data_IF_654656564047
#
_entry.id   IF_654656564047
#
_cell.length_a   1.000
_cell.length_b   1.000
_cell.length_c   1.000
_cell.angle_alpha   90.00
_cell.angle_beta   90.00
_cell.angle_gamma   90.00
#
_symmetry.space_group_name_H-M   'P 1'
#
loop_
_entity.id
_entity.type
_entity.pdbx_description
1 polymer ?
#
# COMPACT_ATOMS: atom_id res chain seq x y z
N UNK A 1 0.63 28.08 23.44
CA UNK A 1 -0.21 27.41 23.50
C UNK A 1 1.40 26.04 23.82
N UNK A 2 0.88 25.19 24.66
CA UNK A 2 2.05 24.29 24.99
C UNK A 2 1.82 22.84 25.16
N UNK A 3 0.54 22.26 24.92
CA UNK A 3 0.15 20.82 25.10
C UNK A 3 -0.86 21.19 23.82
N UNK A 4 -0.66 19.73 23.11
CA UNK A 4 -1.72 19.94 22.02
C UNK A 4 -2.38 18.15 22.25
N UNK A 5 -4.04 18.15 22.55
CA UNK A 5 -4.27 17.25 22.93
C UNK A 5 -5.36 16.28 21.96
N UNK A 6 -4.19 15.81 20.98
CA UNK A 6 -4.89 15.59 19.32
C UNK A 6 -3.22 15.27 18.39
N UNK A 7 -3.54 16.08 17.10
CA UNK A 7 -2.58 15.46 16.02
C UNK A 7 -2.15 16.77 15.46
N UNK A 8 -0.69 17.29 15.59
CA UNK A 8 -0.47 18.23 14.42
C UNK A 8 -0.32 17.77 12.97
N UNK A 9 -1.23 18.60 11.96
CA UNK A 9 -0.90 17.91 10.21
C UNK A 9 -0.57 18.58 9.19
N UNK A 10 0.40 19.22 8.78
CA UNK A 10 0.93 19.87 8.33
C UNK A 10 1.54 19.62 7.13
N UNK A 11 0.78 20.02 5.85
CA UNK A 11 0.48 18.43 4.81
C UNK A 11 0.37 19.91 3.84
N UNK A 12 1.36 19.91 2.38
CA UNK A 12 0.74 20.59 1.29
C UNK A 12 0.65 21.71 0.78
N UNK A 13 1.37 22.45 1.80
CA UNK A 13 1.80 23.95 2.29
C UNK A 13 2.58 24.93 1.60
N UNK A 14 2.24 25.56 0.35
CA UNK A 14 3.80 26.13 -0.34
C UNK A 14 3.63 27.37 0.51
N UNK A 15 3.34 27.64 1.44
CA UNK A 15 3.17 29.09 1.82
C UNK A 15 4.21 29.12 3.40
N UNK A 16 3.74 28.21 3.69
CA UNK A 16 4.98 27.91 4.66
C UNK A 16 6.80 27.57 4.54
N UNK A 17 7.40 28.19 5.44
CA UNK A 17 9.02 28.14 5.20
C UNK A 17 9.40 27.41 6.32
N UNK A 18 8.56 27.76 7.41
CA UNK A 18 9.38 27.09 8.53
C UNK A 18 8.02 27.09 9.93
N UNK A 19 8.22 25.93 10.56
CA UNK A 19 7.41 25.28 11.39
C UNK A 19 7.76 25.52 13.56
N UNK A 20 8.24 26.85 13.60
CA UNK A 20 9.16 27.60 14.48
C UNK A 20 7.55 27.91 15.66
N UNK A 21 6.25 27.64 15.39
CA UNK A 21 5.52 27.51 16.29
C UNK A 21 5.31 26.45 17.20
N UNK A 22 6.43 25.59 17.01
CA UNK A 22 6.83 23.90 17.33
C UNK A 22 7.27 24.37 18.75
N UNK A 23 8.06 25.47 18.82
CA UNK A 23 9.19 25.71 19.60
C UNK A 23 8.52 25.38 20.73
N UNK A 24 7.05 25.98 21.06
CA UNK A 24 6.08 26.69 22.33
C UNK A 24 5.66 25.47 22.90
N UNK A 25 5.32 24.41 22.01
CA UNK A 25 4.67 22.87 22.17
C UNK A 25 5.75 21.81 23.04
N UNK A 26 5.51 21.42 23.97
CA UNK A 26 6.03 20.87 24.99
C UNK A 26 5.33 19.25 24.90
N UNK A 27 4.03 18.92 24.72
CA UNK A 27 3.49 17.62 24.67
C UNK A 27 2.71 17.41 23.61
N UNK A 28 2.60 16.38 22.87
CA UNK A 28 1.75 16.17 21.44
C UNK A 28 1.27 14.47 21.84
N UNK A 29 -0.39 14.47 22.53
CA UNK A 29 -1.01 13.40 22.81
C UNK A 29 -2.20 13.18 22.10
N UNK A 30 -1.72 12.48 21.07
CA UNK A 30 -3.05 11.79 20.13
C UNK A 30 -3.57 10.17 20.62
N UNK A 31 -5.26 11.06 21.18
CA UNK A 31 -6.08 10.67 21.54
C UNK A 31 -6.71 9.43 20.58
N UNK A 32 -6.15 9.44 19.66
CA UNK A 32 -6.82 8.35 18.44
C UNK A 32 -5.83 7.51 17.54
N UNK A 33 -4.92 7.10 18.45
CA UNK A 33 -3.73 6.69 18.43
C UNK A 33 -3.89 4.89 17.57
N UNK A 34 -5.36 4.79 17.87
CA UNK A 34 -6.00 3.22 17.14
C UNK A 34 -5.92 3.25 15.79
N UNK A 35 -6.37 4.67 15.53
CA UNK A 35 -6.93 4.82 14.22
C UNK A 35 -5.52 5.56 13.44
N UNK A 36 -4.92 6.23 13.96
CA UNK A 36 -3.88 6.69 13.46
C UNK A 36 -2.43 6.92 13.97
N UNK A 37 -1.72 6.91 13.45
CA UNK A 37 -0.39 6.38 14.06
C UNK A 37 0.41 7.65 14.36
N UNK A 38 0.74 8.76 14.05
CA UNK A 38 1.34 10.05 13.78
C UNK A 38 0.61 11.11 14.26
N UNK A 39 0.87 11.76 15.68
CA UNK A 39 0.94 12.70 16.41
C UNK A 39 1.53 13.84 15.56
N UNK A 40 2.50 13.72 15.06
CA UNK A 40 3.26 14.55 14.39
C UNK A 40 3.01 14.11 12.72
N UNK A 41 2.73 14.75 11.81
CA UNK A 41 2.55 14.74 10.29
C UNK A 41 3.07 15.94 9.30
N UNK A 42 4.10 15.40 9.26
CA UNK A 42 5.16 16.57 8.05
C UNK A 42 5.12 16.38 6.50
N UNK A 43 4.55 16.54 5.74
CA UNK A 43 4.81 16.40 4.46
C UNK A 43 4.59 17.13 3.36
N UNK A 44 5.13 17.46 2.13
CA UNK A 44 4.74 17.91 0.41
C UNK A 44 4.16 19.73 1.17
N UNK A 45 5.11 19.81 1.74
CA UNK A 45 5.85 21.40 2.09
C UNK A 45 7.04 22.05 1.34
N UNK A 46 6.33 22.56 -0.01
CA UNK A 46 7.36 22.69 -1.22
C UNK A 46 8.41 23.62 -0.39
N UNK A 47 8.08 24.35 0.25
CA UNK A 47 9.04 25.72 0.54
C UNK A 47 9.13 25.70 1.64
N UNK A 48 8.93 24.40 3.06
CA UNK A 48 9.20 24.25 3.87
C UNK A 48 10.68 23.68 4.40
N UNK A 49 11.81 24.85 4.81
CA UNK A 49 12.97 24.70 5.07
C UNK A 49 13.70 24.53 6.79
N UNK A 50 12.77 24.91 7.58
CA UNK A 50 13.38 24.91 9.06
C UNK A 50 12.07 23.93 9.69
N UNK A 51 12.10 23.28 10.65
CA UNK A 51 11.40 22.63 11.86
C UNK A 51 11.96 23.18 12.93
N UNK A 52 11.77 23.45 14.06
CA UNK A 52 12.20 24.03 15.17
C UNK A 52 11.53 23.88 16.72
N UNK A 53 12.41 22.42 16.75
CA UNK A 53 11.24 21.58 18.36
C UNK A 53 11.84 22.46 19.47
N UNK A 54 10.90 22.52 20.20
CA UNK A 54 11.03 22.55 21.94
C UNK A 54 11.72 21.48 22.31
N UNK A 55 13.12 22.24 23.03
CA UNK A 55 13.82 20.95 23.71
C UNK A 55 13.08 19.73 24.67
N UNK A 56 12.13 20.64 25.18
CA UNK A 56 10.98 19.96 26.13
C UNK A 56 9.70 19.23 25.71
N UNK A 57 9.83 19.36 24.25
CA UNK A 57 9.04 17.77 23.47
C UNK A 57 9.07 16.88 23.79
N UNK A 58 8.24 16.23 24.48
CA UNK A 58 8.00 14.86 24.92
C UNK A 58 6.66 14.32 23.82
N UNK A 59 7.20 13.70 22.49
CA UNK A 59 6.30 13.07 21.58
C UNK A 59 7.07 10.99 21.57
N UNK A 60 7.10 10.01 21.34
CA UNK A 60 7.26 9.31 20.66
C UNK A 60 7.79 9.27 19.72
N UNK A 61 8.89 8.94 19.27
CA UNK A 61 9.63 9.12 17.62
C UNK A 61 8.78 8.52 16.95
N UNK A 62 8.14 7.19 16.82
CA UNK A 62 7.32 6.20 16.07
C UNK A 62 5.72 7.14 16.20
N UNK A 63 5.94 7.74 16.76
CA UNK A 63 4.65 9.55 15.98
C UNK A 63 4.81 10.43 15.42
N UNK A 64 6.25 10.40 14.94
CA UNK A 64 6.54 11.37 14.20
C UNK A 64 7.04 11.03 12.81
N UNK A 65 6.05 11.40 11.76
CA UNK A 65 6.42 11.47 10.61
C UNK A 65 6.99 13.02 9.63
N UNK A 66 8.04 13.08 8.70
CA UNK A 66 8.71 13.82 8.41
C UNK A 66 9.05 13.84 7.30
N UNK A 67 8.29 13.80 6.16
CA UNK A 67 8.96 13.25 4.70
C UNK A 67 8.37 14.16 3.28
N UNK A 68 9.32 13.88 2.86
CA UNK A 68 8.96 14.65 1.06
C UNK A 68 8.26 15.72 1.18
N UNK A 69 9.34 16.58 1.96
CA UNK A 69 9.86 17.95 1.85
C UNK A 69 10.89 18.35 1.66
N UNK A 70 10.54 19.19 0.06
CA UNK A 70 11.84 18.96 -0.85
C UNK A 70 13.15 20.23 -0.58
N UNK A 71 12.54 21.20 0.41
CA UNK A 71 13.75 21.82 0.61
C UNK A 71 13.88 22.24 2.36
N UNK A 72 13.55 21.21 3.12
CA UNK A 72 14.15 20.77 4.50
C UNK A 72 15.12 19.75 4.39
N UNK A 73 16.42 20.02 5.02
CA UNK A 73 17.31 19.26 5.20
C UNK A 73 17.48 18.84 6.52
N UNK A 74 18.50 17.90 6.91
CA UNK A 74 18.69 17.64 8.52
C UNK A 74 18.93 18.88 9.19
N UNK A 75 19.74 19.29 8.98
CA UNK A 75 20.21 20.58 9.55
C UNK A 75 18.81 21.92 9.90
N UNK A 76 18.08 21.78 9.20
CA UNK A 76 16.97 22.55 9.06
C UNK A 76 16.10 22.35 10.15
N UNK A 77 16.10 20.77 10.94
CA UNK A 77 15.41 20.40 11.84
C UNK A 77 16.26 20.68 13.42
N UNK A 78 15.82 21.41 14.06
CA UNK A 78 16.24 22.16 14.99
C UNK A 78 15.75 21.74 16.66
N UNK A 79 16.28 21.74 17.69
CA UNK A 79 15.64 21.49 18.95
C UNK A 79 15.46 20.09 18.73
N UNK A 80 14.79 18.72 18.29
CA UNK A 80 14.63 17.47 18.70
C UNK A 80 15.19 16.95 19.45
N UNK A 81 14.86 16.27 20.32
CA UNK A 81 15.06 15.54 21.26
C UNK A 81 15.47 13.84 20.61
N UNK A 82 15.11 13.88 19.35
CA UNK A 82 15.18 12.65 18.66
C UNK A 82 15.65 12.61 17.70
N UNK A 83 15.65 11.51 16.98
CA UNK A 83 16.38 11.48 15.90
C UNK A 83 14.61 12.12 14.49
N UNK A 84 15.43 12.53 13.64
CA UNK A 84 13.75 12.48 12.66
C UNK A 84 14.96 11.78 11.38
N UNK A 85 13.95 11.58 10.21
CA UNK A 85 14.06 11.06 9.19
C UNK A 85 13.30 11.92 7.97
N UNK A 86 13.73 12.33 7.78
CA UNK A 86 13.46 13.64 6.42
C UNK A 86 13.34 12.75 5.44
N UNK A 87 13.46 11.80 5.14
CA UNK A 87 13.77 10.86 4.08
C UNK A 87 14.96 11.13 2.65
N UNK A 88 14.22 10.71 1.39
CA UNK A 88 15.50 10.62 0.99
C UNK A 88 14.72 11.02 -0.57
N UNK A 89 15.53 11.31 -1.52
CA UNK A 89 15.18 11.59 -3.36
C UNK A 89 13.95 10.76 -3.74
N UNK A 90 13.93 9.31 -3.16
CA UNK A 90 13.05 8.16 -3.81
C UNK A 90 11.57 8.56 -3.02
N UNK A 91 11.61 9.12 -1.85
CA UNK A 91 10.09 9.88 -1.66
C UNK A 91 9.97 10.94 -2.74
N UNK A 92 8.56 10.51 -3.05
CA UNK A 92 7.43 11.52 -3.42
C UNK A 92 6.33 11.76 -3.55
N UNK A 93 5.53 13.28 -3.61
CA UNK A 93 4.09 12.95 -3.60
C UNK A 93 3.67 12.41 -4.52
N UNK A 94 2.32 11.81 -5.31
CA UNK A 94 1.66 11.23 -6.00
C UNK A 94 1.76 12.41 -7.10
N UNK A 95 1.34 13.61 -6.95
CA UNK A 95 1.54 14.48 -8.01
C UNK A 95 3.29 14.50 -8.50
N UNK A 96 4.53 14.14 -8.23
CA UNK A 96 5.52 13.93 -8.70
C UNK A 96 5.93 12.75 -9.30
N UNK A 97 5.20 11.34 -8.76
CA UNK A 97 5.49 10.44 -9.37
C UNK A 97 5.72 9.84 -10.64
N UNK A 98 4.84 10.32 -11.54
CA UNK A 98 4.97 10.38 -12.92
C UNK A 98 5.96 10.55 -13.76
N UNK A 99 6.51 11.89 -13.10
CA UNK A 99 7.77 12.30 -14.17
C UNK A 99 9.42 11.78 -13.28
N UNK A 100 8.77 11.16 -12.36
CA UNK A 100 10.18 10.84 -11.25
C UNK A 100 10.33 9.56 -11.36
N UNK A 101 11.46 8.64 -12.34
CA UNK A 101 11.61 7.84 -12.03
C UNK A 101 12.48 7.35 -10.82
N UNK A 102 13.03 7.33 -10.45
CA UNK A 102 13.48 7.70 -8.54
C UNK A 102 12.76 7.13 -7.49
N UNK A 103 11.34 8.03 -7.56
CA UNK A 103 10.27 7.46 -7.19
C UNK A 103 10.11 5.98 -6.50
N UNK A 104 10.27 5.62 -5.69
CA UNK A 104 9.89 3.85 -5.28
C UNK A 104 8.59 4.18 -3.84
N UNK A 105 9.02 4.93 -3.21
CA UNK A 105 7.88 5.43 -1.80
C UNK A 105 6.94 6.16 -2.17
N UNK A 106 5.63 6.31 -2.39
CA UNK A 106 4.73 7.68 -2.69
C UNK A 106 4.17 7.73 -1.45
N UNK A 107 4.30 9.06 -1.05
CA UNK A 107 3.96 9.47 0.43
C UNK A 107 2.43 10.40 0.36
N UNK A 108 1.42 9.66 1.07
CA UNK A 108 0.20 10.55 1.02
C UNK A 108 -1.28 9.58 1.19
N UNK A 109 -2.13 9.81 0.90
CA UNK A 109 -3.89 9.57 1.22
C UNK A 109 -3.60 9.68 -0.65
N UNK A 110 -2.64 8.28 -1.14
CA UNK A 110 -3.06 7.86 -2.88
C UNK A 110 -4.44 7.65 -2.85
N UNK A 111 -5.35 7.87 -4.00
CA UNK A 111 -6.64 7.69 -5.17
C UNK A 111 -5.63 6.71 -6.68
N UNK A 112 -6.13 5.59 -6.40
CA UNK A 112 -5.90 4.63 -7.98
C UNK A 112 -5.39 5.74 -9.03
N UNK A 113 -6.40 6.81 -9.41
CA UNK A 113 -6.60 7.66 -10.15
C UNK A 113 -5.90 8.19 -10.39
N UNK A 114 -5.38 8.85 -9.63
CA UNK A 114 -3.99 9.68 -9.42
C UNK A 114 -2.47 9.43 -10.13
N UNK A 115 -2.58 7.94 -10.48
CA UNK A 115 -1.19 7.24 -11.14
C UNK A 115 -2.15 6.39 -12.08
N UNK A 116 -0.51 6.50 -12.92
CA UNK A 116 -0.63 5.71 -14.21
C UNK A 116 -0.45 4.38 -13.69
N UNK A 117 -0.95 2.76 -14.33
CA UNK A 117 -0.75 1.84 -14.12
C UNK A 117 1.12 1.50 -13.95
N UNK A 118 1.76 2.14 -14.64
CA UNK A 118 3.49 1.69 -14.98
C UNK A 118 4.03 2.66 -13.67
N UNK A 119 3.57 4.08 -13.18
CA UNK A 119 4.05 4.33 -12.10
C UNK A 119 3.37 3.30 -10.51
N UNK A 120 2.35 3.26 -11.14
CA UNK A 120 2.13 2.10 -9.16
C UNK A 120 2.86 0.70 -9.72
N UNK A 121 3.17 0.15 -10.64
CA UNK A 121 4.38 -0.71 -10.67
C UNK A 121 6.12 -0.72 -10.75
N UNK A 122 5.99 0.53 -10.61
CA UNK A 122 7.50 1.17 -9.59
C UNK A 122 7.51 1.18 -8.45
N UNK A 123 6.79 1.47 -8.17
CA UNK A 123 6.45 1.86 -6.60
C UNK A 123 6.75 0.70 -5.94
N UNK A 124 7.33 0.38 -4.79
CA UNK A 124 7.92 -0.22 -3.78
C UNK A 124 7.07 -0.08 -2.82
N UNK A 125 6.27 0.82 -2.04
CA UNK A 125 5.74 1.37 -0.89
C UNK A 125 5.10 2.74 -1.19
N UNK A 126 3.90 2.95 -0.24
CA UNK A 126 2.62 4.15 0.00
C UNK A 126 2.95 3.76 1.53
N UNK A 127 3.57 5.00 1.88
CA UNK A 127 3.66 5.47 3.20
C UNK A 127 2.30 6.05 3.45
N UNK A 128 0.99 5.83 4.15
CA UNK A 128 -0.03 6.28 3.69
C UNK A 128 -1.29 5.98 3.69
N UNK A 129 -1.92 5.94 2.82
CA UNK A 129 -3.20 5.24 2.41
C UNK A 129 -3.75 4.78 0.78
N UNK A 130 -3.75 3.91 0.48
CA UNK A 130 -4.53 3.85 -0.70
C UNK A 130 -5.84 3.44 -1.52
N UNK A 131 -6.59 4.02 -2.03
CA UNK A 131 -8.00 4.35 -2.83
C UNK A 131 -8.41 3.92 -3.68
N UNK A 132 -9.32 2.67 -4.16
CA UNK A 132 -9.63 2.01 -5.47
C UNK A 132 -11.13 2.56 -5.52
N UNK A 133 -11.83 3.32 -5.71
CA UNK A 133 -12.68 3.78 -5.23
C UNK A 133 -13.49 4.29 -7.33
N UNK A 134 -14.61 3.34 -7.43
CA UNK A 134 -15.40 3.76 -8.58
C UNK A 134 -14.16 4.03 -10.20
N UNK A 135 -13.44 2.71 -9.84
CA UNK A 135 -12.09 2.99 -10.96
C UNK A 135 -12.53 2.33 -12.30
N UNK A 136 -12.01 2.86 -13.13
CA UNK A 136 -12.65 1.96 -14.91
C UNK A 136 -11.31 1.22 -14.80
N UNK A 137 -11.15 0.00 -14.07
CA UNK A 137 -10.19 -1.00 -14.04
C UNK A 137 -10.61 -2.46 -13.99
N UNK A 138 -10.18 -3.52 -14.44
CA UNK A 138 -10.52 -4.52 -14.52
C UNK A 138 -9.75 -5.68 -13.36
N UNK A 139 -8.16 -5.14 -13.41
CA UNK A 139 -7.34 -5.95 -12.75
C UNK A 139 -7.00 -5.04 -11.74
N UNK A 140 -6.19 -5.23 -10.46
CA UNK A 140 -5.67 -4.86 -9.80
C UNK A 140 -3.82 -4.83 -9.82
N UNK A 141 -3.93 -5.72 -11.09
CA UNK A 141 -2.32 -6.20 -11.69
C UNK A 141 -1.12 -4.83 -11.05
N UNK A 142 -1.37 -3.90 -11.49
CA UNK A 142 -0.46 -2.44 -11.50
C UNK A 142 0.11 -2.26 -9.81
N UNK A 143 -0.73 -2.87 -8.89
CA UNK A 143 -0.28 -3.14 -7.16
C UNK A 143 0.54 -3.89 -7.09
N UNK A 144 0.96 -4.76 -7.82
CA UNK A 144 1.62 -5.94 -7.72
C UNK A 144 2.54 -5.80 -6.57
N UNK A 145 2.94 -6.54 -5.51
CA UNK A 145 3.84 -6.79 -4.67
C UNK A 145 4.47 -5.49 -3.80
N UNK A 146 2.67 -4.43 -3.79
CA UNK A 146 3.30 -3.06 -3.18
C UNK A 146 2.97 -3.16 -1.54
N UNK A 147 3.70 -2.19 -0.42
CA UNK A 147 3.83 -2.40 0.10
C UNK A 147 3.22 -1.12 0.63
N UNK A 148 2.25 -1.39 1.63
CA UNK A 148 1.03 0.28 2.09
C UNK A 148 1.66 -0.44 3.76
N UNK A 149 2.24 1.15 3.94
CA UNK A 149 2.37 1.04 5.77
C UNK A 149 1.12 2.52 5.67
N UNK A 150 0.09 1.77 6.61
CA UNK A 150 -0.78 2.94 6.92
C UNK A 150 -0.04 3.65 8.08
N UNK A 151 -0.29 5.08 7.66
CA UNK A 151 -0.80 5.83 9.05
C UNK A 151 -2.46 6.11 9.27
N UNK A 152 -3.09 5.43 9.03
CA UNK A 152 -4.50 5.42 8.72
C UNK A 152 -5.67 4.22 8.72
N UNK A 153 -6.35 3.74 9.31
CA UNK A 153 -7.31 2.84 9.17
C UNK A 153 -8.42 3.20 8.56
N UNK A 154 -9.13 2.33 7.30
CA UNK A 154 -8.86 1.56 6.74
C UNK A 154 -6.74 2.38 5.51
N UNK A 155 -5.85 1.67 5.41
CA UNK A 155 -4.75 1.27 4.70
C UNK A 155 -5.19 0.94 3.08
N UNK A 156 -5.88 0.54 3.18
CA UNK A 156 -6.02 -0.21 1.96
C UNK A 156 -7.79 0.13 1.63
N UNK A 157 -8.61 0.88 0.58
CA UNK A 157 -9.57 0.80 0.12
C UNK A 157 -10.31 0.44 -0.90
N UNK A 158 -10.90 -0.64 -1.37
CA UNK A 158 -11.33 -1.10 -2.88
C UNK A 158 -12.61 -1.24 -2.40
N UNK A 159 -13.81 -0.44 -3.22
CA UNK A 159 -15.24 0.07 -2.62
C UNK A 159 -15.28 0.43 -4.48
N UNK A 160 -16.26 -0.32 -4.85
CA UNK A 160 -17.76 0.43 -5.56
C UNK A 160 -17.26 0.36 -6.97
N UNK A 161 -16.49 -0.33 -7.32
CA UNK A 161 -15.45 -1.01 -8.76
C UNK A 161 -16.43 -1.73 -9.32
N UNK A 162 -16.93 -1.20 -10.52
CA UNK A 162 -18.42 -2.04 -11.16
C UNK A 162 -17.08 -3.28 -12.24
N UNK A 163 -16.51 -2.29 -12.62
CA UNK A 163 -15.42 -3.60 -13.45
C UNK A 163 -14.56 -3.97 -13.59
N UNK A 164 -14.32 -4.36 -11.70
CA UNK A 164 -13.17 -5.23 -11.14
C UNK A 164 -13.08 -6.22 -11.05
N UNK A 165 -12.78 -7.25 -11.92
CA UNK A 165 -12.85 -8.78 -12.15
C UNK A 165 -11.64 -9.51 -11.39
N UNK A 166 -10.65 -8.59 -11.64
CA UNK A 166 -9.30 -9.58 -11.08
C UNK A 166 -8.77 -8.89 -9.97
N UNK A 167 -8.87 -9.34 -8.77
CA UNK A 167 -8.22 -8.98 -7.60
C UNK A 167 -6.80 -9.93 -6.85
N UNK A 168 -6.00 -10.58 -7.97
CA UNK A 168 -5.58 -11.52 -7.33
C UNK A 168 -4.26 -11.19 -6.98
N UNK A 169 -3.41 -10.09 -7.56
CA UNK A 169 -2.79 -8.66 -6.96
C UNK A 169 -2.50 -8.75 -5.58
N UNK A 170 -3.79 -9.03 -4.65
CA UNK A 170 -3.87 -8.85 -3.08
C UNK A 170 -2.81 -10.09 -2.57
N UNK A 171 -2.80 -10.84 -2.71
CA UNK A 171 -2.42 -12.30 -2.52
C UNK A 171 -0.93 -11.87 -2.45
N UNK A 172 0.26 -10.45 -3.07
CA UNK A 172 1.25 -9.85 -2.93
C UNK A 172 1.43 -8.60 -2.56
N UNK A 173 0.41 -8.10 -2.17
CA UNK A 173 -0.17 -7.06 -1.33
C UNK A 173 0.24 -6.64 0.10
N UNK A 174 1.70 -6.30 0.70
CA UNK A 174 1.80 -6.51 1.84
C UNK A 174 0.84 -5.13 2.71
N UNK A 175 0.75 -5.02 3.75
CA UNK A 175 -0.11 -4.20 4.45
C UNK A 175 0.35 -4.12 6.11
N UNK A 176 1.04 -2.99 6.62
CA UNK A 176 1.89 -2.85 7.43
C UNK A 176 0.79 -1.71 8.42
N UNK A 177 -0.01 -2.34 9.46
CA UNK A 177 -0.60 -1.40 9.59
C UNK A 177 -1.44 -1.91 11.37
N UNK A 178 -1.69 -1.67 12.76
CA UNK A 178 -1.88 -1.97 13.42
C UNK A 178 -3.25 -2.66 14.23
N UNK A 179 -4.40 -2.85 12.99
CA UNK A 179 -5.55 -3.06 12.93
C UNK A 179 -6.52 -2.73 11.74
N UNK A 180 -7.18 -3.90 11.67
CA UNK A 180 -8.31 -3.94 9.89
C UNK A 180 -7.86 -2.76 8.98
N UNK A 181 -6.88 -3.33 8.23
CA UNK A 181 -6.13 -2.59 7.64
C UNK A 181 -6.94 -2.06 6.08
N UNK A 182 -7.86 -2.98 5.67
CA UNK A 182 -8.62 -3.06 4.54
C UNK A 182 -10.25 -3.10 4.68
N UNK A 183 -10.44 -2.24 3.40
CA UNK A 183 -12.09 -1.95 3.59
C UNK A 183 -12.19 -2.73 1.85
N UNK A 184 -13.21 -3.89 1.46
CA UNK A 184 -13.42 -3.68 0.43
C UNK A 184 -14.78 -4.15 0.57
N UNK A 185 -16.03 -3.22 -0.46
CA UNK A 185 -16.96 -3.70 -0.57
C UNK A 185 -17.62 -3.07 -1.80
N UNK A 186 -18.87 -3.75 -2.74
CA UNK A 186 -19.67 -3.32 -3.51
C UNK A 186 -18.62 -3.49 -4.56
N UNK A 187 -18.13 -4.02 -4.91
CA UNK A 187 -17.39 -5.03 -6.36
C UNK A 187 -18.24 -6.32 -6.73
N UNK A 188 -19.35 -6.31 -7.32
CA UNK A 188 -20.14 -7.44 -7.95
C UNK A 188 -19.28 -8.24 -9.02
N UNK A 189 -18.36 -7.54 -9.72
CA UNK A 189 -17.66 -8.31 -10.86
C UNK A 189 -16.63 -9.26 -10.67
N UNK A 190 -16.15 -9.34 -9.19
CA UNK A 190 -14.99 -9.66 -9.00
C UNK A 190 -15.04 -11.29 -9.12
N UNK A 191 -13.96 -12.10 -9.60
CA UNK A 191 -13.98 -13.46 -10.03
C UNK A 191 -12.57 -14.07 -10.78
N UNK A 192 -12.51 -15.43 -9.98
CA UNK A 192 -11.54 -15.92 -9.88
C UNK A 192 -11.51 -17.67 -9.90
N UNK A 193 -10.77 -18.18 -10.08
CA UNK A 193 -10.48 -20.29 -10.12
C UNK A 193 -10.99 -20.12 -8.26
N UNK A 194 -11.36 -21.23 -8.04
CA UNK A 194 -12.00 -22.05 -7.23
C UNK A 194 -10.21 -22.20 -6.08
N UNK A 195 -9.62 -22.29 -6.46
CA UNK A 195 -8.25 -22.19 -5.86
C UNK A 195 -8.05 -20.97 -5.64
N UNK A 196 -7.24 -19.63 -6.43
CA UNK A 196 -7.27 -18.42 -6.19
C UNK A 196 -7.93 -17.83 -5.43
N UNK A 197 -9.45 -18.25 -5.89
CA UNK A 197 -10.70 -17.46 -5.00
C UNK A 197 -10.34 -17.54 -3.15
N UNK A 198 -10.28 -19.23 -2.73
CA UNK A 198 -10.13 -19.80 -1.35
C UNK A 198 -8.83 -19.04 -0.47
N UNK A 199 -8.19 -18.50 -1.46
CA UNK A 199 -6.62 -17.93 -0.96
C UNK A 199 -6.92 -16.72 -0.72
N UNK A 200 -7.55 -15.79 -1.94
CA UNK A 200 -7.91 -14.39 -1.09
C UNK A 200 -9.24 -14.11 -0.98
N UNK A 201 -10.33 -15.05 0.04
CA UNK A 201 -11.05 -15.23 1.32
C UNK A 201 -10.12 -15.12 2.52
N UNK A 202 -9.49 -16.31 2.41
CA UNK A 202 -8.71 -16.26 3.69
C UNK A 202 -7.62 -15.17 3.71
N UNK A 203 -6.99 -14.44 2.98
CA UNK A 203 -6.20 -12.82 3.20
C UNK A 203 -7.26 -12.09 3.54
N UNK A 204 -8.08 -11.89 2.89
CA UNK A 204 -9.61 -10.96 3.53
C UNK A 204 -9.67 -11.24 4.87
N UNK A 205 -9.85 -12.49 5.22
CA UNK A 205 -10.48 -12.89 6.37
C UNK A 205 -9.22 -12.17 7.55
N UNK A 206 -7.77 -12.56 7.15
CA UNK A 206 -7.05 -12.07 7.75
C UNK A 206 -6.69 -10.65 7.90
N UNK A 207 -7.40 -9.60 7.08
CA UNK A 207 -7.21 -8.29 7.24
C UNK A 207 -8.52 -7.66 7.17
N UNK A 208 -9.39 -8.40 8.19
CA UNK A 208 -10.77 -8.26 8.46
C UNK A 208 -11.97 -7.51 7.53
N UNK A 209 -11.48 -8.03 6.24
CA UNK A 209 -12.34 -7.47 5.22
C UNK A 209 -13.06 -9.58 4.78
N UNK A 210 -14.17 -8.90 3.81
CA UNK A 210 -14.56 -10.37 2.75
C UNK A 210 -15.22 -9.44 1.51
N UNK A 211 -15.32 -10.48 0.84
CA UNK A 211 -15.78 -10.05 -0.64
C UNK A 211 -16.58 -10.86 -1.08
N UNK A 212 -17.63 -10.45 -2.20
CA UNK A 212 -19.14 -11.30 -3.06
C UNK A 212 -18.22 -11.75 -3.78
N UNK A 213 -17.65 -12.92 -4.43
CA UNK A 213 -17.64 -13.63 -5.92
C UNK A 213 -18.69 -13.48 -6.55
N UNK A 214 -18.00 -13.58 -8.15
CA UNK A 214 -19.88 -13.59 -9.27
C UNK A 214 -19.87 -14.52 -9.32
N UNK A 215 -21.29 -14.71 -9.36
CA UNK A 215 -21.93 -16.35 -9.62
C UNK A 215 -21.59 -16.16 -11.30
N UNK A 216 -21.82 -15.34 -11.79
CA UNK A 216 -21.52 -15.50 -13.35
C UNK A 216 -20.22 -15.70 -13.67
N UNK A 217 -19.08 -15.93 -13.20
CA UNK A 217 -17.73 -16.40 -12.79
C UNK A 217 -17.62 -17.35 -14.23
N UNK A 218 -18.70 -18.06 -14.45
CA UNK A 218 -18.44 -19.53 -15.25
C UNK A 218 -19.22 -19.69 -16.38
N UNK A 219 -20.66 -18.43 -16.57
CA UNK A 219 -21.38 -18.85 -17.43
C UNK A 219 -21.15 -19.05 -19.00
N UNK A 220 -20.00 -18.42 -19.81
CA UNK A 220 -19.66 -18.45 -21.16
C UNK A 220 -18.82 -19.78 -21.10
N UNK A 221 -18.59 -20.82 -20.40
CA UNK A 221 -18.08 -22.31 -20.53
C UNK A 221 -19.07 -23.20 -21.73
N UNK A 222 -20.14 -22.62 -22.00
CA UNK A 222 -21.40 -23.30 -22.93
C UNK A 222 -20.83 -23.36 -24.21
N UNK A 223 -19.46 -24.00 -24.45
CA UNK A 223 -19.58 -24.94 -25.66
C UNK A 223 -18.54 -26.09 -25.79
N UNK A 224 -18.87 -27.09 -25.26
CA UNK A 224 -17.69 -28.66 -24.82
C UNK A 224 -16.89 -28.42 -23.55
N UNK A 225 -17.74 -29.40 -22.78
CA UNK A 225 -17.36 -30.78 -21.99
C UNK A 225 -18.05 -30.75 -20.30
N UNK A 226 -18.44 -31.44 -19.89
CA UNK A 226 -18.73 -31.64 -18.40
C UNK A 226 -17.72 -32.62 -17.69
N UNK A 227 -16.66 -31.46 -16.76
CA UNK A 227 -16.16 -31.89 -15.77
C UNK A 227 -15.26 -30.36 -15.37
N UNK A 228 -15.49 -29.94 -13.94
CA UNK A 228 -15.26 -28.87 -13.25
C UNK A 228 -13.53 -28.46 -14.11
N UNK A 229 -13.93 -27.47 -14.53
CA UNK A 229 -12.41 -26.11 -14.93
C UNK A 229 -13.17 -25.21 -14.76
N UNK A 230 -13.29 -23.93 -14.88
CA UNK A 230 -13.69 -22.33 -14.88
C UNK A 230 -12.11 -21.75 -14.70
N UNK A 231 -11.48 -22.24 -16.06
CA UNK A 231 -10.02 -22.03 -17.06
C UNK A 231 -10.89 -21.20 -18.22
N UNK A 232 -10.88 -19.41 -17.66
CA UNK A 232 -10.39 -19.23 -18.93
C UNK A 232 -8.94 -18.16 -18.57
N UNK A 233 -8.30 -18.37 -19.40
CA UNK A 233 -7.64 -17.67 -20.03
C UNK A 233 -6.69 -16.91 -18.63
N UNK A 234 -5.81 -17.17 -18.59
CA UNK A 234 -4.24 -16.66 -18.08
C UNK A 234 -3.13 -17.42 -18.24
N UNK A 235 -2.64 -16.86 -19.41
CA UNK A 235 -1.66 -17.52 -20.02
C UNK A 235 -0.17 -17.29 -19.43
N UNK A 236 -0.30 -18.03 -18.57
CA UNK A 236 1.05 -18.42 -17.94
C UNK A 236 1.28 -19.71 -17.95
N UNK A 237 2.48 -19.68 -18.94
CA UNK A 237 3.51 -20.58 -19.46
C UNK A 237 3.94 -21.44 -17.96
N UNK A 238 3.51 -22.73 -17.96
CA UNK A 238 3.55 -23.60 -17.16
C UNK A 238 5.40 -24.51 -18.04
N UNK A 239 6.54 -24.02 -18.14
CA UNK A 239 7.50 -25.12 -18.94
C UNK A 239 7.43 -25.93 -17.97
N UNK A 240 7.36 -27.57 -18.60
CA UNK A 240 8.00 -28.27 -18.50
C UNK A 240 8.62 -28.88 -17.21
N UNK A 241 7.60 -29.54 -16.64
CA UNK A 241 8.37 -31.09 -15.52
C UNK A 241 8.79 -32.26 -16.86
N UNK A 242 9.95 -32.21 -17.54
CA UNK A 242 10.32 -33.41 -17.75
C UNK A 242 10.69 -34.65 -16.63
N UNK A 243 9.33 -35.99 -17.16
CA UNK A 243 9.92 -37.08 -16.15
C UNK A 243 11.04 -38.12 -16.95
N UNK A 244 11.88 -38.00 -15.75
CA UNK A 244 13.04 -39.27 -16.25
C UNK A 244 12.45 -40.70 -15.59
N UNK A 245 12.14 -41.50 -16.33
CA UNK A 245 12.41 -42.55 -16.20
C UNK A 245 13.50 -43.38 -16.40
N UNK A 246 14.34 -43.98 -15.69
CA UNK A 246 15.43 -44.72 -15.70
C UNK A 246 14.93 -46.06 -15.51
N UNK A 247 14.99 -46.80 -16.72
CA UNK A 247 14.90 -48.29 -17.02
C UNK A 247 15.87 -48.90 -16.79
N UNK A 248 16.13 -50.13 -16.17
CA UNK A 248 16.59 -51.21 -15.82
C UNK A 248 17.83 -51.47 -15.76
N UNK A 249 19.03 -51.38 -15.26
CA UNK A 249 20.44 -52.33 -15.49
C UNK A 249 19.75 -54.07 -14.87
N UNK A 250 19.74 -54.65 -16.32
CA UNK A 250 20.45 -56.26 -16.19
C UNK A 250 21.82 -56.61 -14.97
N UNK A 251 21.34 -57.20 -14.45
CA UNK A 251 23.00 -57.95 -14.06
C UNK A 251 22.59 -59.07 -14.35
N UNK A 252 23.54 -60.08 -14.68
CA UNK A 252 23.28 -61.63 -15.67
C UNK A 252 24.95 -61.88 -14.91
N UNK A 253 24.88 -62.90 -14.12
CA UNK A 253 26.20 -63.77 -13.51
C UNK A 253 25.78 -65.10 -13.97
N UNK A 254 26.70 -65.63 -14.51
CA UNK A 254 26.67 -67.30 -14.60
C UNK A 254 26.58 -68.73 -15.65
N UNK A 255 27.63 -68.42 -16.39
CA UNK A 255 28.11 -70.00 -16.81
C UNK A 255 29.32 -69.75 -17.40
#
# INVERSE_FOLDING_TARGET
MEKVNGRIIVTNNDGIQNLSFLENIKEIHNQEKNVNRYSLLVYGNSNLQEIHFSKDLHIDKGEVFIRANPKLSRDGVKGASFQVDVGDYSDCLASAAEGNRYCTTAIGDISYEQLSASTWQRLKTVEGSVRIKDADIQSLDALKNLTIVGWKIPALTIVENQKLVDVGALLTIDIVSDTTSLKMKNNPSICHNIVERKQIEQWLKKHGASSRFSSDCCKEAHQVMPSYTCIHKFPYVFSEIMYWSAGDAKTSEGN
#
